data_IF_326125324661
#
_entry.id   IF_326125324661
#
_cell.length_a   1.000
_cell.length_b   1.000
_cell.length_c   1.000
_cell.angle_alpha   90.00
_cell.angle_beta   90.00
_cell.angle_gamma   90.00
#
_symmetry.space_group_name_H-M   'P 1'
#
loop_
_entity.id
_entity.type
_entity.pdbx_description
1 polymer ?
#
# COMPACT_ATOMS: atom_id res chain seq x y z
N UNK A 1 11.32 -27.80 12.99
CA UNK A 1 10.71 -27.62 14.14
C UNK A 1 10.91 -25.87 14.40
N UNK A 2 10.53 -24.59 13.64
CA UNK A 2 10.79 -23.40 13.88
C UNK A 2 10.37 -22.85 15.44
N UNK A 3 10.65 -22.19 16.45
CA UNK A 3 10.29 -22.01 17.44
C UNK A 3 8.79 -20.47 17.12
N UNK A 4 7.54 -21.33 17.53
CA UNK A 4 6.28 -20.11 17.53
C UNK A 4 7.02 -19.14 18.51
N UNK A 5 6.74 -17.88 18.45
CA UNK A 5 6.64 -16.82 19.23
C UNK A 5 8.05 -16.44 20.34
N UNK A 6 8.79 -16.08 19.74
CA UNK A 6 10.26 -15.58 20.20
C UNK A 6 9.63 -13.78 20.79
N UNK A 7 9.38 -13.46 21.80
CA UNK A 7 8.86 -12.01 21.80
C UNK A 7 10.05 -11.56 21.68
N UNK A 8 10.38 -10.29 20.97
CA UNK A 8 11.47 -9.38 20.75
C UNK A 8 11.65 -8.53 22.13
N UNK A 9 12.90 -8.55 22.29
CA UNK A 9 13.61 -7.53 23.95
C UNK A 9 13.26 -6.72 23.43
N UNK A 10 12.50 -5.62 24.46
CA UNK A 10 12.53 -4.24 24.26
C UNK A 10 13.07 -3.14 23.88
N UNK A 11 14.44 -3.47 23.41
CA UNK A 11 15.27 -2.51 22.77
C UNK A 11 16.10 -3.70 21.32
N UNK A 12 15.43 -4.63 21.32
CA UNK A 12 16.07 -5.36 19.98
C UNK A 12 16.26 -4.57 18.71
N UNK A 13 14.62 -3.98 18.22
CA UNK A 13 14.76 -3.62 17.06
C UNK A 13 15.82 -2.13 16.88
N UNK A 14 15.57 -1.66 18.36
CA UNK A 14 16.75 -0.20 18.40
C UNK A 14 18.11 -1.02 18.14
N UNK A 15 18.50 -1.49 18.62
CA UNK A 15 19.84 -2.61 18.56
C UNK A 15 20.18 -2.71 17.15
N UNK A 16 18.99 -3.36 16.02
CA UNK A 16 19.35 -3.89 15.02
C UNK A 16 19.44 -2.57 13.99
N UNK A 17 18.38 -1.74 14.47
CA UNK A 17 17.81 0.12 13.44
C UNK A 17 19.83 0.93 14.16
N UNK A 18 20.65 0.38 15.48
CA UNK A 18 21.50 1.36 15.81
C UNK A 18 22.62 0.77 14.62
N UNK A 19 22.82 -0.45 14.48
CA UNK A 19 23.72 -1.16 13.68
C UNK A 19 23.46 -1.17 12.44
N UNK A 20 22.65 -1.26 11.82
CA UNK A 20 22.27 -0.85 10.40
C UNK A 20 22.84 0.43 10.26
N UNK A 21 22.53 1.49 10.86
CA UNK A 21 23.28 3.04 11.02
C UNK A 21 24.84 3.07 11.20
N UNK A 22 25.28 2.77 11.32
CA UNK A 22 26.71 2.00 12.18
C UNK A 22 27.34 1.70 10.54
N UNK A 23 26.74 0.44 10.27
CA UNK A 23 27.29 0.14 8.67
C UNK A 23 27.12 0.91 7.75
N UNK A 24 25.81 1.60 7.76
CA UNK A 24 26.04 2.81 6.50
C UNK A 24 26.97 3.91 6.87
N UNK A 25 27.42 3.84 8.03
CA UNK A 25 28.63 4.97 8.36
C UNK A 25 30.16 4.52 8.01
N UNK A 26 30.66 3.28 8.18
CA UNK A 26 31.36 2.84 8.01
C UNK A 26 31.89 3.02 6.19
N UNK A 27 31.06 2.60 5.45
CA UNK A 27 31.40 2.86 4.10
C UNK A 27 31.95 4.11 3.20
N UNK A 28 31.06 5.02 4.33
CA UNK A 28 31.37 6.76 3.75
C UNK A 28 32.58 7.53 4.73
N UNK A 29 33.90 7.38 4.57
CA UNK A 29 34.32 8.05 5.16
C UNK A 29 35.91 8.85 4.30
N UNK A 30 35.77 9.91 4.10
CA UNK A 30 36.84 10.88 3.81
C UNK A 30 37.27 11.34 5.43
N UNK A 31 38.49 11.84 5.97
CA UNK A 31 38.84 12.25 7.01
C UNK A 31 38.93 13.63 6.69
N UNK A 32 38.06 14.41 7.54
CA UNK A 32 38.33 16.11 7.49
C UNK A 32 37.77 15.72 8.97
N UNK A 33 38.74 16.57 10.05
CA UNK A 33 38.80 17.46 11.13
C UNK A 33 37.84 18.39 11.25
N UNK A 34 37.58 18.16 12.84
CA UNK A 34 36.30 18.81 12.84
C UNK A 34 36.65 19.73 14.06
N UNK A 35 36.53 21.10 14.05
CA UNK A 35 36.65 22.33 14.96
C UNK A 35 35.86 22.62 15.88
N UNK A 36 35.16 22.39 16.95
CA UNK A 36 34.08 22.31 17.81
C UNK A 36 33.49 24.04 18.17
N UNK A 37 33.08 24.66 17.39
CA UNK A 37 32.28 26.00 17.53
C UNK A 37 31.53 26.13 16.91
N UNK A 38 30.64 25.98 16.19
CA UNK A 38 29.20 26.27 15.46
C UNK A 38 28.19 25.40 15.29
N UNK A 39 27.48 25.80 16.31
CA UNK A 39 25.86 25.32 15.49
C UNK A 39 25.19 25.58 14.12
N UNK A 40 25.13 24.17 13.44
CA UNK A 40 24.29 24.68 12.28
C UNK A 40 23.12 25.02 12.44
N UNK A 41 22.97 26.33 11.47
CA UNK A 41 21.73 26.91 11.36
C UNK A 41 20.64 25.97 10.16
N UNK A 42 19.51 25.32 10.65
CA UNK A 42 18.84 24.46 9.91
C UNK A 42 18.52 25.01 8.27
N UNK A 43 18.81 24.68 7.39
CA UNK A 43 18.80 25.18 5.78
C UNK A 43 17.13 24.37 5.84
N UNK A 44 16.08 25.29 5.66
CA UNK A 44 14.87 24.93 5.70
C UNK A 44 14.09 24.99 4.47
N UNK A 45 14.28 23.70 3.60
CA UNK A 45 13.94 23.30 2.04
C UNK A 45 12.21 23.83 1.97
N UNK A 46 11.76 24.36 1.51
CA UNK A 46 10.60 24.78 1.54
C UNK A 46 9.72 23.50 1.01
N UNK A 47 9.30 22.56 1.48
CA UNK A 47 7.89 21.40 1.85
C UNK A 47 6.56 22.28 1.97
N UNK A 48 5.98 22.33 0.80
CA UNK A 48 4.71 22.55 0.58
C UNK A 48 3.76 21.51 1.71
N UNK A 49 3.62 22.25 2.62
CA UNK A 49 3.08 21.19 3.46
C UNK A 49 1.54 21.82 3.40
N UNK A 50 1.10 20.61 2.76
CA UNK A 50 -1.08 21.11 2.41
C UNK A 50 -1.36 20.78 4.16
N UNK A 51 -1.85 22.24 4.49
CA UNK A 51 -2.46 22.35 6.58
C UNK A 51 -4.12 21.74 6.27
N UNK A 52 -4.81 21.09 6.19
CA UNK A 52 -5.87 20.52 5.95
C UNK A 52 -6.71 21.42 7.36
N UNK A 53 -5.92 21.68 8.53
CA UNK A 53 -6.34 22.26 9.39
C UNK A 53 -6.92 23.56 9.40
N UNK A 54 -6.18 24.62 8.52
CA UNK A 54 -6.43 26.02 8.47
C UNK A 54 -7.38 26.61 7.23
N UNK A 55 -7.78 25.56 6.17
CA UNK A 55 -8.73 26.14 5.89
C UNK A 55 -9.99 26.59 5.69
N UNK A 56 -10.24 27.31 5.96
CA UNK A 56 -11.92 27.80 6.35
C UNK A 56 -12.73 27.83 5.11
N UNK A 57 -13.62 26.86 4.94
CA UNK A 57 -14.86 26.78 4.11
C UNK A 57 -15.08 27.72 2.62
N UNK A 58 -14.14 27.81 1.89
CA UNK A 58 -14.55 28.50 0.27
C UNK A 58 -14.90 27.31 -0.25
N UNK A 59 -16.18 28.38 -0.66
CA UNK A 59 -17.65 27.30 -1.71
C UNK A 59 -17.15 27.36 -2.91
N UNK A 60 -16.71 25.58 -2.85
CA UNK A 60 -16.70 25.02 -4.40
C UNK A 60 -15.46 25.06 -4.76
N UNK A 61 -14.23 24.09 -4.81
CA UNK A 61 -13.46 23.57 -5.82
C UNK A 61 -13.68 23.34 -6.94
N UNK A 62 -12.95 24.33 -7.91
CA UNK A 62 -13.47 24.02 -9.46
C UNK A 62 -12.42 23.43 -10.04
N UNK A 63 -11.74 22.29 -9.56
CA UNK A 63 -10.77 21.08 -9.66
C UNK A 63 -11.56 19.83 -10.18
N UNK A 64 -11.47 20.17 -11.39
CA UNK A 64 -11.96 18.61 -12.06
C UNK A 64 -10.68 17.69 -12.14
N UNK A 65 -11.39 16.44 -12.14
CA UNK A 65 -10.43 15.43 -12.09
C UNK A 65 -10.15 15.18 -13.53
N UNK A 66 -9.05 14.90 -13.91
CA UNK A 66 -8.62 14.67 -15.45
C UNK A 66 -9.32 13.33 -16.23
N UNK A 67 -9.90 13.40 -16.84
CA UNK A 67 -10.57 12.43 -18.09
C UNK A 67 -9.20 11.41 -18.23
N UNK A 68 -9.82 9.99 -17.64
CA UNK A 68 -8.87 9.01 -17.65
C UNK A 68 -9.69 7.70 -18.56
N UNK A 69 -8.94 7.08 -19.98
CA UNK A 69 -9.24 6.31 -20.28
C UNK A 69 -8.66 5.09 -19.96
N UNK A 70 -8.61 3.94 -20.40
CA UNK A 70 -8.78 2.25 -19.82
C UNK A 70 -8.71 1.29 -20.92
N UNK A 71 -7.64 0.63 -20.43
CA UNK A 71 -7.41 -0.33 -21.30
C UNK A 71 -7.43 -1.65 -20.67
N UNK A 72 -7.74 -2.96 -21.00
CA UNK A 72 -7.41 -4.11 -20.43
C UNK A 72 -5.82 -4.67 -20.93
N UNK A 73 -5.33 -4.51 -20.13
CA UNK A 73 -3.35 -5.00 -20.10
C UNK A 73 -3.28 -6.84 -19.88
N UNK A 74 -4.40 -7.27 -18.92
CA UNK A 74 -4.18 -8.56 -18.82
C UNK A 74 -5.35 -9.33 -18.38
N UNK A 75 -5.78 -10.56 -18.53
CA UNK A 75 -6.54 -11.73 -17.89
C UNK A 75 -5.86 -12.44 -17.12
N UNK A 76 -6.46 -13.18 -15.52
CA UNK A 76 -6.24 -13.94 -14.78
C UNK A 76 -7.31 -15.29 -15.05
N UNK A 77 -6.89 -16.37 -14.53
CA UNK A 77 -7.73 -17.62 -14.69
C UNK A 77 -9.04 -17.30 -13.27
N UNK A 78 -8.70 -16.30 -12.90
CA UNK A 78 -9.65 -16.68 -11.44
C UNK A 78 -9.42 -14.82 -10.83
N UNK A 79 -9.99 -14.93 -10.00
CA UNK A 79 -10.56 -13.41 -9.62
C UNK A 79 -8.88 -12.69 -9.42
N UNK A 80 -8.60 -11.42 -9.67
CA UNK A 80 -7.85 -10.78 -9.85
C UNK A 80 -7.55 -9.88 -8.61
N UNK A 81 -6.76 -10.00 -7.32
CA UNK A 81 -7.53 -9.60 -6.05
C UNK A 81 -6.44 -8.59 -5.45
N UNK A 82 -5.63 -8.23 -6.56
CA UNK A 82 -4.27 -7.00 -5.87
C UNK A 82 -3.61 -6.62 -7.14
N UNK A 83 -3.20 -5.62 -6.95
CA UNK A 83 -2.19 -4.83 -7.78
C UNK A 83 -1.07 -4.10 -7.04
N UNK A 84 -0.09 -4.12 -7.73
CA UNK A 84 1.48 -2.71 -7.38
C UNK A 84 1.67 -2.15 -7.85
N UNK A 85 2.55 -1.05 -8.15
CA UNK A 85 3.52 -0.28 -8.58
C UNK A 85 4.69 -0.64 -8.25
N UNK A 86 5.69 -0.53 -9.01
CA UNK A 86 7.26 -0.22 -8.01
C UNK A 86 7.22 0.96 -7.81
N UNK A 87 8.38 1.48 -6.72
CA UNK A 87 8.30 3.21 -6.44
C UNK A 87 8.85 3.40 -7.73
N UNK A 88 9.42 3.06 -8.21
CA UNK A 88 9.99 4.01 -9.81
C UNK A 88 8.64 3.90 -10.95
N UNK A 89 7.66 3.47 -10.61
CA UNK A 89 6.93 3.49 -11.28
C UNK A 89 6.47 2.34 -12.69
N UNK A 90 7.97 1.89 -13.09
CA UNK A 90 8.52 1.00 -13.81
C UNK A 90 7.94 0.00 -13.87
N UNK A 91 7.51 -1.21 -13.11
CA UNK A 91 6.83 -2.04 -13.05
C UNK A 91 5.70 -2.46 -12.50
N UNK A 92 4.91 -3.27 -12.68
CA UNK A 92 3.69 -3.41 -11.74
C UNK A 92 3.56 -5.16 -11.59
N UNK A 93 3.05 -4.97 -10.75
CA UNK A 93 2.88 -6.84 -10.55
C UNK A 93 1.24 -7.14 -10.06
N UNK A 94 0.37 -7.74 -10.33
CA UNK A 94 -0.65 -8.83 -10.40
C UNK A 94 -0.94 -9.77 -9.25
N UNK A 95 -2.08 -9.70 -8.49
CA UNK A 95 -2.02 -11.20 -7.75
C UNK A 95 -3.11 -11.63 -7.84
N UNK A 96 -3.47 -13.05 -8.00
CA UNK A 96 -5.04 -13.66 -8.32
C UNK A 96 -5.45 -14.64 -7.77
N UNK A 97 -6.24 -14.86 -7.07
CA UNK A 97 -7.07 -16.17 -6.65
C UNK A 97 -6.56 -17.29 -7.47
N UNK A 98 -6.09 -17.34 -8.83
CA UNK A 98 -5.78 -18.54 -9.90
C UNK A 98 -4.44 -19.04 -8.98
N UNK A 99 -3.75 -18.36 -7.61
CA UNK A 99 -2.22 -18.48 -7.08
C UNK A 99 -0.96 -18.08 -8.28
N UNK A 100 -1.40 -17.11 -9.34
CA UNK A 100 -0.53 -16.52 -10.47
C UNK A 100 0.17 -15.29 -9.76
N UNK A 101 1.01 -14.77 -10.27
CA UNK A 101 1.40 -13.26 -9.59
C UNK A 101 2.29 -13.35 -11.18
N UNK A 102 1.29 -12.05 -11.76
CA UNK A 102 1.87 -11.40 -13.69
C UNK A 102 2.57 -10.12 -13.35
N UNK A 103 3.89 -10.29 -13.65
CA UNK A 103 4.87 -9.28 -13.53
C UNK A 103 4.56 -8.31 -15.36
N UNK A 104 4.18 -6.85 -14.92
CA UNK A 104 3.97 -6.15 -16.33
C UNK A 104 5.60 -4.78 -16.62
N UNK A 105 5.90 -4.29 -17.70
CA UNK A 105 6.42 -3.46 -17.75
C UNK A 105 5.69 -2.45 -18.27
N UNK A 106 5.54 -1.09 -16.95
CA UNK A 106 4.50 -0.01 -17.55
C UNK A 106 4.93 0.54 -18.65
N UNK A 107 5.89 0.87 -19.51
CA UNK A 107 6.45 1.31 -20.92
C UNK A 107 5.76 0.32 -21.60
N UNK A 108 5.64 -0.66 -21.80
CA UNK A 108 4.78 -1.63 -22.34
C UNK A 108 3.32 -1.48 -22.42
N UNK A 109 2.90 -1.68 -21.60
CA UNK A 109 1.50 -0.95 -21.24
C UNK A 109 1.29 0.81 -21.91
N UNK A 110 2.00 1.24 -21.75
CA UNK A 110 1.73 2.82 -22.57
C UNK A 110 2.00 2.47 -24.01
N UNK A 111 2.80 1.58 -24.89
CA UNK A 111 2.86 1.51 -25.79
C UNK A 111 1.71 0.84 -26.48
N UNK A 112 1.32 -0.19 -25.79
CA UNK A 112 -0.05 -1.02 -26.14
C UNK A 112 -1.56 0.10 -25.93
N UNK A 113 -1.73 1.16 -24.94
CA UNK A 113 -2.65 2.23 -24.94
C UNK A 113 -2.30 2.93 -26.36
N UNK A 114 -1.38 2.78 -26.60
CA UNK A 114 -1.00 3.67 -28.10
C UNK A 114 -1.01 3.44 -29.23
N UNK A 115 -1.31 2.08 -29.48
CA UNK A 115 -1.42 0.96 -30.61
C UNK A 115 -2.78 0.96 -30.69
N UNK A 116 -3.35 1.24 -32.24
CA UNK A 116 -4.68 0.77 -32.46
C UNK A 116 -4.90 -0.78 -33.07
N UNK A 117 -3.81 -1.45 -33.40
CA UNK A 117 -3.86 -2.45 -33.41
C UNK A 117 -4.33 -3.82 -32.66
N UNK A 118 -4.45 -4.68 -32.76
CA UNK A 118 -5.31 -5.90 -32.14
C UNK A 118 -3.46 -6.50 -31.41
N UNK A 119 -2.77 -6.70 -32.09
CA UNK A 119 -1.48 -6.99 -31.99
C UNK A 119 -0.58 -6.48 -31.13
N UNK A 120 -1.11 -6.00 -30.46
CA UNK A 120 -0.17 -4.54 -29.91
C UNK A 120 0.96 -5.46 -28.95
N UNK A 121 2.05 -4.97 -27.99
CA UNK A 121 2.93 -5.55 -27.49
C UNK A 121 2.67 -6.36 -26.34
N UNK A 122 3.15 -7.68 -26.34
CA UNK A 122 2.43 -8.80 -25.02
C UNK A 122 3.02 -8.30 -23.77
N UNK A 123 2.32 -6.87 -23.00
CA UNK A 123 2.21 -6.12 -21.36
C UNK A 123 2.83 -7.58 -20.55
N UNK A 124 2.54 -8.57 -20.17
CA UNK A 124 3.31 -9.46 -19.71
C UNK A 124 4.62 -9.90 -19.51
N UNK A 125 5.59 -9.37 -18.80
CA UNK A 125 6.41 -10.35 -19.04
C UNK A 125 7.73 -11.59 -18.80
N UNK A 126 6.54 -11.82 -17.06
CA UNK A 126 6.80 -12.75 -16.80
C UNK A 126 5.31 -13.29 -15.73
N UNK A 127 5.31 -14.53 -15.74
CA UNK A 127 4.05 -15.23 -14.70
C UNK A 127 5.54 -16.04 -13.92
N UNK A 128 4.30 -16.16 -12.32
CA UNK A 128 5.07 -16.59 -11.37
C UNK A 128 3.75 -17.54 -10.84
N UNK A 129 4.37 -18.77 -10.48
CA UNK A 129 3.26 -20.33 -10.17
C UNK A 129 4.38 -20.64 -8.98
N UNK A 130 4.26 -20.50 -7.66
CA UNK A 130 4.53 -20.58 -6.18
C UNK A 130 4.10 -20.96 -5.36
N UNK A 131 2.72 -20.26 -5.32
CA UNK A 131 1.82 -19.49 -4.30
C UNK A 131 0.89 -21.05 -4.53
N UNK A 132 0.14 -22.24 -3.31
CA UNK A 132 -0.76 -23.03 -3.32
C UNK A 132 -1.94 -22.79 -3.55
N UNK A 133 -1.92 -21.55 -2.66
CA UNK A 133 -3.44 -20.78 -2.80
C UNK A 133 -3.78 -19.39 -3.16
N UNK A 134 -4.96 -18.74 -2.92
CA UNK A 134 -4.87 -17.76 -3.60
C UNK A 134 -3.99 -16.25 -2.80
N UNK A 135 -3.23 -15.92 -3.51
CA UNK A 135 -2.21 -14.24 -3.51
C UNK A 135 -3.65 -13.28 -2.59
N UNK A 136 -3.03 -12.42 -1.80
CA UNK A 136 -4.32 -11.77 -1.29
C UNK A 136 -3.47 -10.12 -1.13
N UNK A 137 -1.80 -10.07 -1.36
CA UNK A 137 -1.24 -8.95 -1.54
C UNK A 137 -0.13 -8.85 -2.12
N UNK A 138 0.56 -7.89 -2.25
CA UNK A 138 1.69 -7.42 -3.36
C UNK A 138 2.47 -6.43 -2.35
N UNK A 139 3.61 -6.38 -2.06
CA UNK A 139 4.88 -4.78 -2.29
C UNK A 139 6.22 -5.36 -3.07
N UNK A 140 6.02 -4.50 -3.54
CA UNK A 140 8.00 -3.96 -3.88
C UNK A 140 8.92 -3.37 -3.00
N UNK A 141 9.89 -3.90 -2.97
CA UNK A 141 11.59 -3.88 -2.15
C UNK A 141 11.84 -2.68 -2.39
N UNK A 142 12.23 -1.56 -1.90
CA UNK A 142 12.85 -0.22 -2.18
C UNK A 142 13.77 -0.58 -2.95
N UNK A 143 14.22 -0.81 -3.78
CA UNK A 143 15.80 -1.02 -4.41
C UNK A 143 14.72 -1.61 -5.85
N UNK A 144 13.50 -1.74 -6.16
CA UNK A 144 13.23 -2.15 -7.32
C UNK A 144 13.13 -3.46 -8.62
N UNK A 145 13.83 -4.30 -7.71
CA UNK A 145 14.50 -5.93 -8.06
C UNK A 145 13.64 -6.73 -7.75
N UNK A 146 12.89 -6.58 -6.52
CA UNK A 146 12.29 -7.31 -5.60
C UNK A 146 11.01 -7.62 -5.18
N UNK A 147 10.28 -8.27 -5.63
CA UNK A 147 8.97 -7.93 -4.54
C UNK A 147 8.40 -9.18 -3.56
N UNK A 148 7.66 -8.81 -2.57
CA UNK A 148 7.02 -10.03 -1.91
C UNK A 148 5.32 -9.89 -2.25
N UNK A 149 5.01 -11.24 -1.93
CA UNK A 149 3.43 -11.65 -2.16
C UNK A 149 3.18 -12.64 -0.98
N UNK A 150 1.42 -12.44 -0.51
CA UNK A 150 1.18 -13.04 0.69
C UNK A 150 -0.01 -14.16 0.02
N UNK A 151 -0.17 -14.88 0.48
CA UNK A 151 -1.55 -15.74 0.15
C UNK A 151 -1.62 -16.53 1.59
N UNK A 152 -3.04 -16.73 1.13
CA UNK A 152 -3.95 -17.36 1.67
C UNK A 152 -3.46 -18.93 2.43
N UNK A 153 -1.99 -19.63 1.63
CA UNK A 153 -1.52 -20.62 1.88
C UNK A 153 -0.22 -20.20 3.57
N UNK A 154 -0.42 -19.40 4.06
CA UNK A 154 0.18 -18.83 5.64
C UNK A 154 1.50 -18.72 5.37
N UNK A 155 1.69 -18.18 3.63
CA UNK A 155 3.11 -17.90 3.19
C UNK A 155 3.22 -16.19 2.86
N UNK A 156 4.15 -16.02 3.30
CA UNK A 156 5.33 -14.75 2.32
C UNK A 156 6.15 -15.08 1.71
N UNK A 157 5.71 -14.82 0.27
CA UNK A 157 6.97 -15.27 -0.63
C UNK A 157 7.66 -14.34 -1.49
N UNK A 158 9.16 -14.37 -1.35
CA UNK A 158 10.07 -12.86 -1.76
C UNK A 158 10.41 -13.50 -3.52
N UNK A 159 10.08 -12.89 -4.29
CA UNK A 159 10.70 -13.10 -5.72
C UNK A 159 11.82 -12.04 -6.36
N UNK A 160 12.94 -12.45 -6.96
CA UNK A 160 13.64 -11.71 -7.76
C UNK A 160 13.56 -11.47 -9.15
N UNK A 161 12.85 -10.37 -9.69
CA UNK A 161 12.76 -10.00 -11.14
C UNK A 161 13.88 -9.76 -11.79
N UNK A 162 14.91 -9.39 -11.06
CA UNK A 162 16.08 -8.33 -12.10
C UNK A 162 16.75 -10.23 -12.77
N UNK A 163 16.39 -11.32 -12.56
CA UNK A 163 17.02 -12.35 -13.09
C UNK A 163 16.12 -13.18 -13.75
N UNK A 164 15.85 -13.45 -15.01
CA UNK A 164 15.34 -13.91 -16.30
C UNK A 164 14.59 -15.41 -16.02
N UNK A 165 15.87 -16.44 -15.40
CA UNK A 165 16.15 -17.64 -15.29
C UNK A 165 14.93 -18.16 -14.00
N UNK A 166 14.63 -17.29 -13.12
CA UNK A 166 14.07 -17.31 -11.46
C UNK A 166 12.62 -17.03 -11.81
N UNK A 167 12.08 -18.05 -11.51
CA UNK A 167 10.65 -18.57 -11.39
C UNK A 167 9.99 -18.41 -9.85
N UNK A 168 10.93 -19.21 -9.26
CA UNK A 168 10.61 -19.22 -7.88
C UNK A 168 10.88 -18.31 -6.79
N UNK A 169 10.29 -18.36 -5.71
CA UNK A 169 10.88 -17.43 -4.64
C UNK A 169 12.15 -17.86 -3.97
N UNK A 170 13.13 -16.30 -3.77
CA UNK A 170 14.40 -16.80 -3.30
C UNK A 170 13.78 -17.21 -1.57
N UNK A 171 13.20 -16.83 -1.41
CA UNK A 171 13.17 -16.36 0.07
C UNK A 171 11.50 -16.96 0.52
N UNK A 172 11.34 -17.75 1.83
CA UNK A 172 9.28 -17.67 1.88
C UNK A 172 9.77 -17.85 3.82
N UNK A 173 8.51 -16.59 4.01
CA UNK A 173 8.10 -16.86 5.44
C UNK A 173 7.20 -17.81 5.84
N UNK A 174 6.82 -18.18 6.54
CA UNK A 174 6.21 -19.35 7.01
C UNK A 174 5.53 -18.81 8.24
N UNK A 175 3.80 -18.21 8.20
CA UNK A 175 3.31 -18.03 9.11
C UNK A 175 2.28 -19.14 9.55
N UNK A 176 1.55 -18.92 11.01
CA UNK A 176 0.98 -19.66 11.30
C UNK A 176 -0.95 -19.59 10.82
N UNK A 177 -1.49 -17.89 10.04
CA UNK A 177 -2.17 -17.87 9.79
C UNK A 177 -2.66 -17.21 8.36
N UNK A 178 -3.32 -17.60 7.82
CA UNK A 178 -3.95 -16.68 6.45
C UNK A 178 -3.03 -15.12 6.48
N UNK A 179 -2.42 -14.78 5.93
CA UNK A 179 -1.56 -13.65 5.44
C UNK A 179 -2.69 -12.68 4.96
N UNK A 180 -3.08 -11.51 4.53
CA UNK A 180 -3.87 -10.40 4.38
C UNK A 180 -3.54 -9.90 3.89
N UNK A 181 -2.08 -9.64 4.21
CA UNK A 181 -1.42 -7.68 3.46
C UNK A 181 -0.44 -7.76 4.06
N UNK A 182 0.71 -7.15 3.48
CA UNK A 182 1.73 -6.74 4.13
C UNK A 182 2.67 -5.56 3.40
N UNK A 183 3.51 -4.95 3.77
CA UNK A 183 3.95 -3.86 3.44
C UNK A 183 5.56 -3.83 3.56
N UNK A 184 6.39 -3.41 3.28
CA UNK A 184 7.98 -3.86 3.05
C UNK A 184 8.19 -2.27 4.22
N UNK A 185 9.07 -2.25 4.57
CA UNK A 185 9.68 -1.47 5.46
C UNK A 185 10.74 -0.47 4.76
N UNK A 186 10.18 0.92 4.44
CA UNK A 186 11.31 1.55 3.69
C UNK A 186 12.73 1.06 3.35
N UNK A 187 13.10 1.03 4.60
CA UNK A 187 14.97 -0.17 4.81
C UNK A 187 15.12 -1.10 3.64
N UNK A 188 14.38 -1.89 3.15
CA UNK A 188 14.00 -3.14 2.71
C UNK A 188 14.31 -4.39 3.70
N UNK A 189 14.72 -4.00 5.00
CA UNK A 189 14.90 -5.01 5.84
C UNK A 189 13.60 -5.81 6.56
N UNK A 190 12.93 -5.17 6.45
CA UNK A 190 11.80 -5.69 6.98
C UNK A 190 10.25 -6.07 6.82
N UNK A 191 9.77 -6.74 6.48
CA UNK A 191 8.24 -6.86 5.77
C UNK A 191 6.94 -6.69 7.22
N UNK A 192 6.14 -6.41 7.60
CA UNK A 192 5.33 -5.78 7.96
C UNK A 192 3.98 -6.82 7.62
N UNK A 193 3.49 -7.66 7.98
CA UNK A 193 1.93 -8.70 8.03
C UNK A 193 1.23 -8.31 8.93
N UNK A 194 0.07 -8.28 8.21
CA UNK A 194 -1.46 -8.24 8.57
C UNK A 194 -1.56 -9.84 8.41
N UNK A 195 -2.62 -10.38 9.46
CA UNK A 195 -2.66 -11.65 9.19
C UNK A 195 -4.39 -11.71 9.42
N UNK A 196 -4.68 -13.37 9.78
CA UNK A 196 -5.89 -13.82 10.49
C UNK A 196 -5.83 -13.22 12.12
N UNK A 197 -4.67 -13.02 12.70
CA UNK A 197 -4.19 -12.64 14.03
C UNK A 197 -4.44 -11.54 13.98
N UNK A 198 -4.98 -11.09 15.38
CA UNK A 198 -5.09 -9.64 16.04
C UNK A 198 -3.75 -8.36 15.64
N UNK A 199 -2.29 -9.06 15.97
CA UNK A 199 -1.36 -8.73 16.31
C UNK A 199 -0.94 -8.20 14.94
N UNK A 200 -0.08 -7.52 14.40
CA UNK A 200 0.85 -7.05 13.31
C UNK A 200 2.07 -8.58 13.48
N UNK A 201 2.42 -9.09 12.30
CA UNK A 201 3.57 -9.92 12.88
C UNK A 201 5.02 -8.78 11.46
N UNK A 202 6.17 -8.59 12.47
CA UNK A 202 7.22 -8.45 11.50
C UNK A 202 7.87 -9.19 11.55
N UNK A 203 8.80 -9.42 10.21
CA UNK A 203 9.54 -10.26 9.91
C UNK A 203 10.80 -9.69 9.15
N UNK A 204 12.14 -10.16 9.71
CA UNK A 204 13.35 -9.81 9.31
C UNK A 204 14.04 -10.55 8.08
N UNK A 205 13.86 -9.86 7.13
CA UNK A 205 14.45 -10.12 5.68
C UNK A 205 15.96 -10.41 5.71
N UNK A 206 16.66 -10.55 6.54
CA UNK A 206 17.44 -11.27 6.83
C UNK A 206 17.83 -12.65 7.23
N UNK A 207 16.88 -13.14 8.82
CA UNK A 207 17.37 -13.82 9.13
C UNK A 207 16.00 -14.91 9.18
N UNK A 208 15.12 -14.22 8.84
CA UNK A 208 13.68 -14.93 8.50
C UNK A 208 13.04 -14.99 9.71
N UNK A 209 13.37 -14.85 10.94
CA UNK A 209 13.07 -14.66 11.95
C UNK A 209 11.34 -13.47 11.82
N UNK A 210 10.22 -14.50 12.61
CA UNK A 210 8.85 -13.45 12.92
C UNK A 210 8.73 -12.52 14.55
N UNK A 211 8.73 -11.48 14.18
CA UNK A 211 8.73 -10.63 15.64
C UNK A 211 6.96 -10.42 15.85
N UNK A 212 6.33 -10.37 17.29
CA UNK A 212 5.45 -10.01 17.56
C UNK A 212 5.03 -8.79 18.56
N UNK A 213 4.66 -8.09 18.54
CA UNK A 213 4.52 -6.76 19.24
C UNK A 213 3.92 -7.12 20.54
N UNK A 214 4.32 -6.98 21.36
CA UNK A 214 4.72 -6.80 22.83
C UNK A 214 3.10 -6.38 23.71
N UNK A 215 2.24 -5.86 22.60
CA UNK A 215 1.21 -4.74 22.99
C UNK A 215 0.09 -5.12 24.02
N UNK A 216 0.22 -4.61 25.17
CA UNK A 216 -0.51 -5.23 26.42
C UNK A 216 -2.81 -4.87 25.64
N UNK A 217 -2.55 -4.08 24.72
CA UNK A 217 -3.86 -4.08 24.28
C UNK A 217 -4.62 -5.47 23.65
N UNK A 218 -5.92 -5.32 24.20
CA UNK A 218 -6.94 -6.45 24.01
C UNK A 218 -7.53 -5.81 22.46
N UNK A 219 -6.90 -7.10 21.61
CA UNK A 219 -7.08 -6.50 19.72
C UNK A 219 -7.82 -7.79 19.38
N UNK A 220 -9.09 -7.39 19.30
CA UNK A 220 -10.04 -8.53 18.27
C UNK A 220 -9.97 -8.37 17.02
N UNK A 221 -10.11 -9.15 16.51
CA UNK A 221 -10.21 -9.24 14.90
C UNK A 221 -8.94 -9.21 14.08
N UNK A 222 -8.92 -9.96 12.86
CA UNK A 222 -7.89 -10.20 11.97
C UNK A 222 -7.64 -8.75 11.26
N UNK A 223 -6.34 -9.03 10.76
CA UNK A 223 -5.90 -7.19 10.39
C UNK A 223 -6.02 -7.75 8.38
N UNK A 224 -6.99 -6.57 8.33
CA UNK A 224 -7.25 -6.46 6.84
C UNK A 224 -6.09 -5.98 5.77
N UNK A 225 -5.49 -4.99 6.54
CA UNK A 225 -4.51 -4.13 5.75
C UNK A 225 -3.77 -3.63 6.64
N UNK A 226 -2.34 -3.70 6.41
CA UNK A 226 -1.15 -2.75 7.09
C UNK A 226 -0.05 -1.84 5.81
N UNK A 227 0.37 -0.87 6.80
CA UNK A 227 0.92 -0.03 5.48
C UNK A 227 1.77 0.83 6.42
N UNK A 228 3.19 1.09 6.29
CA UNK A 228 4.62 1.74 6.21
C UNK A 228 3.65 3.39 6.49
N UNK A 229 4.24 4.13 6.95
CA UNK A 229 4.81 5.47 6.71
C UNK A 229 5.73 5.59 5.68
N UNK A 230 6.02 6.24 4.40
CA UNK A 230 7.36 6.96 4.05
C UNK A 230 8.61 6.81 4.55
N UNK A 231 8.77 7.24 5.67
CA UNK A 231 9.87 7.29 6.24
C UNK A 231 10.17 5.77 7.28
N UNK A 232 9.07 4.98 7.53
CA UNK A 232 9.09 3.53 8.24
C UNK A 232 8.79 3.71 9.90
N UNK A 233 9.10 5.26 10.32
CA UNK A 233 8.56 6.05 11.69
C UNK A 233 7.30 5.30 12.42
N UNK A 234 6.56 5.34 11.68
CA UNK A 234 5.11 5.10 11.72
C UNK A 234 4.37 3.55 11.27
N UNK A 235 3.40 2.70 11.14
CA UNK A 235 2.76 2.01 10.55
C UNK A 235 1.21 2.06 10.79
N UNK A 236 0.53 1.82 9.58
CA UNK A 236 -0.96 1.76 10.09
C UNK A 236 -1.71 0.19 10.13
N UNK A 237 -2.68 0.06 10.64
CA UNK A 237 -3.39 -0.95 10.49
C UNK A 237 -4.81 -0.93 10.64
N UNK A 238 -5.38 -1.71 9.18
CA UNK A 238 -6.93 -1.68 9.24
C UNK A 238 -7.11 -3.25 9.80
N UNK A 239 -8.27 -2.98 10.44
CA UNK A 239 -8.97 -4.43 11.25
C UNK A 239 -10.40 -4.56 11.06
N UNK A 240 -10.49 -5.72 11.54
CA UNK A 240 -12.26 -6.39 11.59
C UNK A 240 -12.45 -5.92 12.55
N UNK A 241 -12.04 -6.08 13.43
CA UNK A 241 -12.98 -4.51 14.84
C UNK A 241 -13.60 -3.44 14.41
N UNK A 242 -13.37 -2.89 13.24
CA UNK A 242 -13.81 -1.82 13.00
C UNK A 242 -12.68 -0.35 13.69
N UNK A 243 -11.32 -1.18 14.14
CA UNK A 243 -10.56 -0.20 14.84
C UNK A 243 -9.52 -0.10 13.67
N UNK A 244 -9.26 1.27 13.31
CA UNK A 244 -7.79 1.86 12.77
C UNK A 244 -7.02 1.99 14.07
N UNK A 245 -5.73 1.90 14.01
CA UNK A 245 -4.25 1.45 15.03
C UNK A 245 -2.94 2.21 14.45
N UNK A 246 -2.39 3.00 14.96
CA UNK A 246 -1.01 3.43 14.37
C UNK A 246 -0.03 2.90 15.59
N UNK A 247 0.81 2.54 14.77
CA UNK A 247 2.02 1.75 15.59
C UNK A 247 3.62 2.48 15.73
N UNK A 248 4.25 2.22 16.15
CA UNK A 248 5.70 3.19 16.23
C UNK A 248 6.48 2.17 15.09
N UNK A 249 6.94 2.71 14.07
CA UNK A 249 7.90 1.48 13.81
C UNK A 249 8.89 0.92 13.80
N UNK A 250 9.55 1.37 14.92
CA UNK A 250 10.49 0.62 15.86
C UNK A 250 10.66 -0.01 16.81
N UNK A 251 9.52 0.52 17.99
CA UNK A 251 9.20 -0.42 18.78
C UNK A 251 8.07 -1.45 18.36
N UNK A 252 7.16 -0.79 17.70
CA UNK A 252 6.20 -1.81 17.33
C UNK A 252 5.21 -1.91 18.77
N UNK A 253 5.14 -0.73 19.44
CA UNK A 253 3.98 -0.26 20.58
C UNK A 253 3.55 0.51 19.29
N UNK A 254 1.60 0.23 19.85
CA UNK A 254 0.78 0.90 19.89
C UNK A 254 0.58 2.04 20.43
N UNK A 255 0.88 3.43 19.06
CA UNK A 255 0.80 4.73 19.85
C UNK A 255 -0.26 5.08 19.93
N UNK A 256 -1.66 5.01 18.41
CA UNK A 256 -3.23 5.13 18.95
C UNK A 256 -3.56 4.08 18.52
N UNK A 257 -4.99 4.06 19.17
CA UNK A 257 -6.21 3.16 18.84
C UNK A 257 -7.16 4.25 18.66
N UNK A 258 -7.37 3.99 17.46
CA UNK A 258 -9.01 4.45 17.10
C UNK A 258 -10.31 3.21 16.98
N UNK A 259 -10.82 3.31 17.96
CA UNK A 259 -12.01 2.60 18.12
C UNK A 259 -13.23 2.52 17.48
N UNK A 260 -13.68 2.13 17.04
CA UNK A 260 -14.98 2.00 16.12
C UNK A 260 -14.60 3.63 14.98
N UNK A 261 -13.68 3.43 14.67
CA UNK A 261 -13.28 4.43 13.72
C UNK A 261 -14.26 4.34 12.25
N UNK A 262 -15.24 3.61 12.00
CA UNK A 262 -16.05 2.89 10.96
C UNK A 262 -17.29 2.53 11.79
N UNK A 263 -17.51 2.94 12.65
CA UNK A 263 -18.86 2.50 13.56
C UNK A 263 -19.06 1.53 13.64
N UNK A 264 -17.66 0.68 13.84
CA UNK A 264 -18.09 -0.82 14.48
C UNK A 264 -18.27 -1.92 13.27
N UNK A 265 -18.27 -1.40 12.24
CA UNK A 265 -17.86 -1.79 10.52
C UNK A 265 -16.66 -2.21 10.13
N UNK A 266 -16.27 -2.79 9.51
CA UNK A 266 -14.68 -3.58 9.33
C UNK A 266 -13.63 -2.09 8.78
N UNK A 267 -12.73 -2.43 9.22
CA UNK A 267 -11.76 -1.41 8.41
C UNK A 267 -11.08 -2.29 7.41
N UNK A 268 -11.09 -1.48 5.70
CA UNK A 268 -10.72 -2.77 5.19
C UNK A 268 -9.45 -1.65 4.49
N UNK A 269 -8.93 -0.61 4.12
CA UNK A 269 -7.82 -0.22 3.93
C UNK A 269 -7.14 1.21 4.87
N UNK A 270 -6.27 1.22 4.74
CA UNK A 270 -5.49 2.39 5.10
C UNK A 270 -4.36 3.26 4.02
N UNK A 271 -4.27 4.16 4.08
CA UNK A 271 -2.76 4.91 3.34
C UNK A 271 -2.97 6.43 3.89
N UNK A 272 -1.33 6.56 3.90
CA UNK A 272 -0.54 7.65 4.43
C UNK A 272 -0.59 8.94 3.41
N UNK A 273 -0.65 9.82 3.94
CA UNK A 273 -0.24 10.94 2.82
C UNK A 273 1.56 11.08 2.73
N UNK A 274 1.50 11.61 1.84
CA UNK A 274 3.22 11.44 1.59
C UNK A 274 3.96 12.31 2.78
N UNK A 275 3.19 13.27 3.26
CA UNK A 275 3.87 14.25 4.64
C UNK A 275 4.11 13.59 6.10
N UNK A 276 3.26 12.03 6.23
CA UNK A 276 3.05 11.29 7.08
C UNK A 276 2.38 12.29 7.98
N UNK A 277 1.31 13.46 7.67
CA UNK A 277 1.01 13.94 8.79
C UNK A 277 -0.66 13.02 9.12
N UNK A 278 -1.29 12.38 8.07
CA UNK A 278 -2.58 11.90 7.85
C UNK A 278 -2.51 11.11 7.51
N UNK A 279 -3.58 10.05 7.71
CA UNK A 279 -4.07 8.45 7.42
C UNK A 279 -5.50 8.58 6.83
N UNK A 280 -5.62 8.20 5.91
CA UNK A 280 -6.48 7.87 4.83
C UNK A 280 -7.51 6.13 5.58
N UNK A 281 -8.98 6.39 5.54
CA UNK A 281 -9.13 4.99 5.96
C UNK A 281 -10.57 4.42 5.22
N UNK A 282 -10.75 3.28 4.83
CA UNK A 282 -11.95 3.01 4.08
C UNK A 282 -12.51 1.69 4.75
N UNK A 283 -14.09 1.65 5.19
CA UNK A 283 -14.78 1.02 5.87
C UNK A 283 -16.04 0.54 5.01
N UNK A 284 -16.66 -0.46 5.32
CA UNK A 284 -17.47 -1.33 5.32
C UNK A 284 -18.79 -0.50 5.99
N UNK A 285 -18.82 0.50 6.45
CA UNK A 285 -19.81 1.40 7.01
C UNK A 285 -20.19 2.51 5.45
N UNK A 286 -19.34 1.97 4.31
CA UNK A 286 -19.76 2.83 2.84
C UNK A 286 -19.02 4.38 3.40
N UNK A 287 -18.38 4.59 3.80
CA UNK A 287 -17.25 5.88 4.11
C UNK A 287 -15.69 5.47 4.33
N UNK A 288 -15.11 6.99 3.70
CA UNK A 288 -13.85 7.09 3.64
C UNK A 288 -13.22 8.44 5.00
N UNK A 289 -12.71 7.99 5.85
CA UNK A 289 -12.11 9.16 6.46
C UNK A 289 -10.81 9.36 6.21
N UNK A 290 -10.74 10.58 6.95
CA UNK A 290 -9.20 11.33 6.78
C UNK A 290 -9.07 11.55 8.41
N UNK A 291 -7.74 11.19 9.05
CA UNK A 291 -7.22 11.06 9.95
C UNK A 291 -6.32 12.27 10.62
N UNK A 292 -6.43 12.94 11.48
CA UNK A 292 -4.85 13.02 11.48
C UNK A 292 -3.61 12.51 12.35
N UNK A 293 -2.51 11.65 12.25
CA UNK A 293 -2.02 11.29 13.04
C UNK A 293 -1.61 11.42 14.54
N UNK A 294 -1.03 12.82 14.46
CA UNK A 294 -0.91 13.55 16.12
C UNK A 294 -1.91 12.88 16.98
N UNK A 295 -3.40 13.44 16.24
CA UNK A 295 -4.36 14.03 17.39
C UNK A 295 -5.10 12.94 17.35
N UNK A 296 -5.37 11.78 16.36
CA UNK A 296 -6.42 10.86 16.11
C UNK A 296 -7.73 10.99 15.48
N UNK A 297 -7.87 12.68 15.67
CA UNK A 297 -8.64 13.52 14.96
C UNK A 297 -9.35 12.94 13.58
N UNK A 298 -10.90 12.77 13.37
CA UNK A 298 -11.28 12.83 11.77
C UNK A 298 -11.50 14.10 11.68
N UNK A 299 -10.39 14.54 10.17
CA UNK A 299 -10.45 15.63 9.45
C UNK A 299 -10.90 15.93 8.72
N UNK A 300 -11.52 14.80 7.68
CA UNK A 300 -12.45 15.05 6.34
C UNK A 300 -13.04 13.34 6.67
N UNK A 301 -14.55 13.43 6.09
CA UNK A 301 -15.55 12.29 5.45
C UNK A 301 -15.54 12.34 4.35
N UNK A 302 -15.59 11.24 3.50
CA UNK A 302 -16.00 11.33 2.03
C UNK A 302 -16.74 10.20 1.74
N UNK A 303 -17.80 10.49 1.21
CA UNK A 303 -19.43 9.91 1.31
C UNK A 303 -20.01 9.40 -0.62
N UNK A 304 -20.88 8.78 -0.43
CA UNK A 304 -21.61 8.69 -2.10
C UNK A 304 -20.80 7.49 -2.79
N UNK A 305 -19.88 6.84 -2.23
CA UNK A 305 -19.87 5.51 -2.79
C UNK A 305 -20.75 4.08 -1.54
N UNK A 306 -20.24 2.70 -2.31
CA UNK A 306 -21.16 1.64 -1.44
C UNK A 306 -19.57 0.70 -1.23
N UNK A 307 -19.81 0.67 -0.12
CA UNK A 307 -18.30 -0.40 0.53
C UNK A 307 -19.44 -1.24 1.57
N UNK A 308 -19.99 -2.39 1.17
CA UNK A 308 -20.30 -3.42 2.47
C UNK A 308 -20.05 -4.84 2.26
N UNK A 309 -19.31 -5.40 0.94
CA UNK A 309 -18.76 -6.67 1.01
C UNK A 309 -17.21 -6.72 0.39
N UNK A 310 -16.85 -5.93 -0.13
CA UNK A 310 -15.74 -5.74 -1.12
C UNK A 310 -14.55 -5.72 0.20
N UNK A 311 -13.50 -5.46 0.06
CA UNK A 311 -12.55 -4.94 0.74
C UNK A 311 -11.83 -4.05 -0.22
N UNK A 312 -12.55 -2.47 0.00
CA UNK A 312 -12.01 -1.70 -1.38
C UNK A 312 -11.26 -1.00 -0.67
N UNK A 313 -10.17 -0.60 -1.18
CA UNK A 313 -9.58 0.08 -1.25
C UNK A 313 -9.81 1.55 -0.96
N UNK A 314 -9.15 2.75 -0.36
CA UNK A 314 -9.76 3.74 -0.59
C UNK A 314 -8.20 4.61 -0.98
N UNK A 315 -7.05 5.31 -2.51
CA UNK A 315 -5.94 5.82 -2.26
C UNK A 315 -5.76 7.37 -2.66
N UNK A 316 -5.08 7.62 -2.44
CA UNK A 316 -4.43 8.77 -3.06
C UNK A 316 -3.96 8.86 -4.70
N UNK A 317 -4.31 9.88 -5.56
CA UNK A 317 -3.42 10.21 -6.49
C UNK A 317 -2.07 10.58 -6.33
N UNK A 318 -1.56 10.68 -7.18
CA UNK A 318 0.17 11.03 -7.03
C UNK A 318 0.04 12.22 -6.54
N UNK A 319 -1.03 13.50 -6.53
CA UNK A 319 -0.75 14.68 -6.26
C UNK A 319 -1.44 15.08 -5.06
N UNK A 320 -2.15 14.48 -4.21
CA UNK A 320 -2.87 14.19 -3.12
C UNK A 320 -3.97 14.73 -3.29
N UNK A 321 -4.62 15.50 -4.49
CA UNK A 321 -5.36 16.40 -4.68
C UNK A 321 -6.76 15.48 -4.68
N UNK A 322 -6.53 14.47 -4.80
CA UNK A 322 -7.91 13.27 -5.08
C UNK A 322 -8.09 12.54 -4.40
N UNK A 323 -8.87 11.62 -3.90
CA UNK A 323 -9.33 10.54 -2.89
C UNK A 323 -9.93 9.65 -4.29
N UNK A 324 -9.26 8.39 -4.65
CA UNK A 324 -10.00 7.02 -5.29
C UNK A 324 -10.67 6.35 -4.37
N UNK A 325 -12.15 6.01 -4.95
CA UNK A 325 -12.17 4.80 -4.11
C UNK A 325 -13.23 3.82 -4.94
N UNK A 326 -13.58 2.60 -4.81
CA UNK A 326 -14.58 1.58 -5.65
C UNK A 326 -16.13 1.80 -5.39
N UNK A 327 -17.27 2.27 -6.34
CA UNK A 327 -18.29 1.65 -5.73
C UNK A 327 -18.97 0.78 -6.26
N UNK A 328 -18.70 -0.07 -4.85
CA UNK A 328 -19.48 -1.80 -5.12
C UNK A 328 -20.63 -1.61 -6.04
N UNK A 329 -21.76 -0.62 -5.68
CA UNK A 329 -23.31 -0.93 -6.23
C UNK A 329 -23.45 -0.40 -8.13
N UNK A 330 -22.06 0.55 -8.30
CA UNK A 330 -22.41 0.62 -9.69
C UNK A 330 -21.32 0.21 -10.27
N UNK A 331 -20.25 -0.54 -9.69
CA UNK A 331 -18.73 -0.53 -10.63
C UNK A 331 -18.54 0.66 -10.92
N UNK A 332 -18.53 1.61 -10.20
CA UNK A 332 -18.05 2.88 -10.88
C UNK A 332 -16.27 3.31 -9.98
N UNK A 333 -15.63 4.05 -10.39
CA UNK A 333 -14.67 4.46 -9.38
C UNK A 333 -15.15 5.73 -9.23
N UNK A 334 -14.94 6.30 -7.86
CA UNK A 334 -15.66 7.64 -7.55
C UNK A 334 -14.35 8.12 -6.98
N UNK A 335 -14.29 9.56 -7.58
CA UNK A 335 -13.38 10.38 -7.40
C UNK A 335 -13.97 12.05 -6.33
N UNK A 336 -13.24 12.12 -5.18
CA UNK A 336 -13.45 13.41 -4.31
C UNK A 336 -12.09 14.09 -4.21
N UNK A 337 -12.47 15.78 -4.70
CA UNK A 337 -11.41 16.53 -3.92
C UNK A 337 -10.93 16.33 -2.29
N UNK A 338 -9.78 15.83 -2.18
CA UNK A 338 -9.21 15.48 -0.77
C UNK A 338 -9.65 16.69 -0.13
N UNK A 339 -9.11 17.98 -0.25
CA UNK A 339 -9.32 18.88 0.53
C UNK A 339 -10.75 19.37 1.06
N UNK A 340 -11.47 19.12 -0.05
CA UNK A 340 -13.04 19.67 0.58
C UNK A 340 -13.42 18.57 1.14
N UNK A 341 -13.53 17.61 0.23
CA UNK A 341 -14.19 16.39 0.80
C UNK A 341 -15.85 15.95 -0.62
N UNK A 342 -15.43 16.81 -1.47
CA UNK A 342 -16.90 16.77 -2.22
C UNK A 342 -16.13 15.97 -3.40
N UNK A 343 -17.05 15.04 -4.02
CA UNK A 343 -17.38 14.30 -5.16
C UNK A 343 -17.48 15.01 -6.09
N UNK A 344 -16.37 15.02 -6.65
CA UNK A 344 -15.54 15.52 -8.64
C UNK A 344 -15.92 14.75 -9.68
N UNK A 345 -16.15 13.18 -9.32
CA UNK A 345 -16.85 12.46 -10.32
C UNK A 345 -16.54 11.05 -10.24
N UNK A 346 -17.39 10.63 -11.12
CA UNK A 346 -17.32 8.75 -11.42
C UNK A 346 -17.13 8.49 -12.77
N UNK A 347 -15.95 7.67 -12.54
CA UNK A 347 -15.53 6.91 -13.72
C UNK A 347 -16.14 5.57 -13.93
N UNK A 348 -16.98 4.97 -15.00
CA UNK A 348 -17.67 3.95 -15.18
C UNK A 348 -15.63 2.62 -15.31
N UNK A 349 -16.30 1.54 -14.43
CA UNK A 349 -14.57 0.95 -14.44
C UNK A 349 -14.80 -0.35 -15.93
N UNK A 350 -15.60 -0.35 -16.51
CA UNK A 350 -15.47 -0.98 -17.74
C UNK A 350 -15.29 -2.88 -17.07
N UNK A 351 -15.05 -2.88 -15.42
CA UNK A 351 -15.27 -4.29 -15.48
C UNK A 351 -16.79 -5.06 -15.28
N UNK A 352 -16.73 -6.43 -15.63
CA UNK A 352 -18.22 -6.83 -15.87
C UNK A 352 -18.57 -7.49 -14.42
N UNK A 353 -17.87 -6.84 -13.34
CA UNK A 353 -18.05 -6.85 -11.74
C UNK A 353 -17.31 -5.83 -11.10
N UNK A 354 -17.80 -5.97 -10.13
CA UNK A 354 -16.86 -4.68 -9.23
C UNK A 354 -16.11 -4.31 -9.05
N UNK A 355 -14.97 -3.66 -9.55
CA UNK A 355 -13.57 -4.16 -9.01
C UNK A 355 -13.10 -4.58 -7.37
N UNK A 356 -12.10 -4.94 -6.73
CA UNK A 356 -11.72 -5.66 -5.55
C UNK A 356 -10.55 -4.85 -5.29
N UNK A 357 -9.60 -4.24 -6.21
CA UNK A 357 -8.71 -2.99 -5.68
C UNK A 357 -8.21 -2.17 -6.75
N UNK A 358 -7.85 -1.27 -6.25
CA UNK A 358 -7.38 -0.02 -6.68
C UNK A 358 -5.68 0.25 -6.04
N UNK A 359 -4.87 0.85 -7.12
CA UNK A 359 -3.89 1.39 -6.84
C UNK A 359 -3.46 2.21 -7.92
N UNK A 360 -2.93 3.50 -6.69
CA UNK A 360 -2.53 4.83 -7.84
C UNK A 360 -1.11 4.93 -8.67
N UNK A 361 -0.47 5.31 -9.66
CA UNK A 361 0.51 5.30 -9.70
C UNK A 361 1.26 6.25 -8.82
N UNK A 362 2.56 6.05 -8.36
CA UNK A 362 3.62 6.89 -7.66
C UNK A 362 4.18 7.55 -8.43
N UNK A 363 4.07 8.15 -9.55
CA UNK A 363 5.05 9.14 -10.16
C UNK A 363 4.06 9.86 -11.28
N UNK A 364 3.11 9.06 -11.47
CA UNK A 364 2.35 9.96 -12.82
C UNK A 364 0.91 9.58 -12.53
N UNK A 365 -0.15 10.42 -13.30
CA UNK A 365 -1.74 10.89 -13.37
C UNK A 365 -2.16 8.99 -14.03
N UNK A 366 -1.69 8.13 -13.21
CA UNK A 366 -2.49 6.57 -13.66
C UNK A 366 -2.71 5.53 -12.87
N UNK A 367 -3.50 4.92 -12.80
CA UNK A 367 -4.56 3.63 -11.71
C UNK A 367 -4.34 2.58 -12.49
N UNK A 368 -4.13 1.52 -12.02
CA UNK A 368 -4.75 0.21 -12.06
C UNK A 368 -5.62 -0.36 -11.59
N UNK A 369 -6.76 -0.84 -11.91
CA UNK A 369 -7.82 -1.32 -11.03
C UNK A 369 -7.39 -2.99 -11.67
N UNK A 370 -8.76 -3.88 -10.62
CA UNK A 370 -8.70 -5.30 -10.33
C UNK A 370 -9.75 -6.42 -10.20
N UNK A 371 -10.15 -7.00 -10.04
CA UNK A 371 -11.75 -7.60 -9.81
C UNK A 371 -11.99 -9.19 -10.06
N UNK A 372 -13.15 -9.56 -9.63
CA UNK A 372 -13.78 -10.35 -9.94
C UNK A 372 -14.09 -11.12 -10.98
N UNK A 373 -13.87 -10.12 -12.41
CA UNK A 373 -13.72 -10.61 -13.54
C UNK A 373 -12.86 -10.70 -14.20
N UNK A 374 -11.72 -10.96 -13.30
CA UNK A 374 -10.59 -11.64 -13.62
C UNK A 374 -9.73 -10.85 -14.39
N UNK A 375 -10.38 -9.38 -15.04
CA UNK A 375 -9.37 -8.67 -15.68
C UNK A 375 -8.60 -7.64 -14.96
N UNK A 376 -7.45 -6.79 -15.38
CA UNK A 376 -6.57 -6.10 -15.04
C UNK A 376 -6.93 -5.20 -16.09
N UNK A 377 -7.03 -3.86 -15.32
CA UNK A 377 -7.42 -2.76 -16.27
C UNK A 377 -5.96 -1.25 -15.99
N UNK A 378 -5.15 -0.91 -16.95
CA UNK A 378 -4.50 0.16 -16.89
C UNK A 378 -5.24 1.37 -17.20
N UNK A 379 -5.29 2.62 -16.73
CA UNK A 379 -5.83 3.87 -16.39
C UNK A 379 -5.09 4.79 -16.54
N UNK A 380 -5.12 5.62 -17.48
CA UNK A 380 -3.71 7.00 -18.25
C UNK A 380 -4.92 8.32 -18.39
N UNK A 381 -4.21 9.10 -17.90
CA UNK A 381 -4.71 10.64 -18.21
C UNK A 381 -5.44 10.99 -19.81
N UNK A 382 -6.23 11.00 -20.40
CA UNK A 382 -6.17 11.51 -21.84
C UNK A 382 -5.40 13.17 -21.95
N UNK A 383 -4.75 13.89 -21.35
CA UNK A 383 -4.65 14.90 -21.70
C UNK A 383 -3.52 14.90 -21.45
N UNK A 384 -2.35 13.69 -21.12
CA UNK A 384 -1.46 13.74 -21.52
C UNK A 384 -0.52 13.13 -22.81
N UNK A 385 -0.99 13.56 -24.04
CA UNK A 385 -0.45 13.38 -25.45
C UNK A 385 1.00 13.65 -25.40
N UNK A 386 1.82 12.86 -24.72
CA UNK A 386 3.19 13.14 -25.73
C UNK A 386 3.36 12.88 -26.72
#
# INVERSE_FOLDING_TARGET
MTPLNVEAPFNRLLEIFAKGIAAEKEDTSPSLDFDSSKTPKSISVPQASFNFSSISLTKGSSKKFPKHESKTISEHKNDARCAKFSADGRYLVSGSADTSIKLFEVSKIKQMMLSESRDGPRTVIRTFYDHTQPVNDLDFHPNNTLFISCAKDNTIKMFDFSKASLKKAIKVFQDSHNVRSLAFHPSGNFILAGTDHSIPHLYDVNTLQCYVSASNISIDGAINQVKYSSRGEIYATASKDGALRLWNGVTAGCIRSINSAHGGSEVTSVAFTKDQKYVLSCGKDSSIKLWEVGSGRMVKHYIGATHTQLRCPAVFDESEEFVLSIDERNNEIVVWDALSGEKVGRLPSGHGSAPRWLEHSPVEAAFVSCGSDRLIKFWKDKTLRE
#
